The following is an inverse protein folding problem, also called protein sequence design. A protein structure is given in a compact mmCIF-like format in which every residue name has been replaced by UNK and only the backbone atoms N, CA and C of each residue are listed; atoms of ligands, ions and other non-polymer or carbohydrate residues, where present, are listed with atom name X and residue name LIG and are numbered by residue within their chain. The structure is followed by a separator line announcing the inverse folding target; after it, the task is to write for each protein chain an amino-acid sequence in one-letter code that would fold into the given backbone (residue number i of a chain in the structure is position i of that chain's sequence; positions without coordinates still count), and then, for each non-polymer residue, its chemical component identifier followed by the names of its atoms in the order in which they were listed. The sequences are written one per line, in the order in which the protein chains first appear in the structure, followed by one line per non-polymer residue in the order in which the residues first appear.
data_IF_323267318694
#
_entry.id   IF_323267318694
#
_cell.length_a   1.000
_cell.length_b   1.000
_cell.length_c   1.000
_cell.angle_alpha   90.00
_cell.angle_beta   90.00
_cell.angle_gamma   90.00
#
_symmetry.space_group_name_H-M   'P 1'
#
loop_
_entity.id
_entity.type
_entity.pdbx_description
1 polymer ?
#
# COMPACT_ATOMS: atom_id res chain seq x y z
N UNK A 1 -0.31 -9.76 -2.47
CA UNK A 1 -0.99 -10.40 -1.33
C UNK A 1 -1.73 -11.69 -1.73
N UNK A 2 -1.23 -13.18 -1.36
CA UNK A 2 -2.38 -13.92 -1.43
C UNK A 2 -3.91 -14.07 -1.53
N UNK A 3 -4.62 -13.47 -2.40
CA UNK A 3 -6.34 -13.99 -2.14
C UNK A 3 -6.57 -15.25 -1.84
N UNK A 4 -7.34 -14.95 -0.75
CA UNK A 4 -8.38 -16.10 -0.77
C UNK A 4 -9.34 -16.27 -1.61
N UNK A 5 -9.74 -17.03 -2.42
CA UNK A 5 -11.08 -17.17 -3.64
C UNK A 5 -11.88 -17.93 -3.11
N UNK A 6 -11.98 -18.30 -1.34
CA UNK A 6 -13.33 -19.18 -1.63
C UNK A 6 -14.69 -18.50 -1.83
N UNK A 7 -15.26 -18.79 -2.25
CA UNK A 7 -16.85 -17.92 -2.40
C UNK A 7 -17.42 -17.86 -1.22
N UNK A 8 -17.82 -19.20 -0.30
CA UNK A 8 -18.59 -19.10 0.70
C UNK A 8 -17.50 -17.67 1.94
N UNK A 9 -16.35 -17.96 1.75
CA UNK A 9 -15.65 -17.15 3.01
C UNK A 9 -15.68 -15.49 2.60
N UNK A 10 -15.61 -15.24 1.10
CA UNK A 10 -15.43 -14.40 0.58
C UNK A 10 -17.13 -13.40 0.89
N UNK A 11 -18.19 -14.04 0.20
CA UNK A 11 -19.03 -13.62 0.72
C UNK A 11 -19.95 -13.53 1.56
N UNK A 12 -19.12 -14.10 2.92
CA UNK A 12 -19.41 -13.90 4.33
C UNK A 12 -19.00 -12.72 4.65
N UNK A 13 -17.72 -12.19 4.48
CA UNK A 13 -16.95 -11.20 4.53
C UNK A 13 -17.62 -9.68 3.88
N UNK A 14 -18.14 -9.87 2.79
CA UNK A 14 -18.41 -8.90 1.99
C UNK A 14 -19.88 -8.55 2.84
N UNK A 15 -20.83 -9.76 3.36
CA UNK A 15 -21.50 -9.46 3.79
C UNK A 15 -21.81 -8.75 5.54
N UNK A 16 -20.79 -8.98 5.85
CA UNK A 16 -20.43 -8.79 7.63
C UNK A 16 -20.33 -7.01 6.87
N UNK A 17 -19.02 -6.79 5.80
CA UNK A 17 -18.85 -5.66 5.23
C UNK A 17 -19.99 -4.91 5.46
N UNK A 18 -20.65 -5.13 4.15
CA UNK A 18 -21.66 -4.78 3.32
C UNK A 18 -22.81 -3.87 4.51
N UNK A 19 -23.03 -4.84 6.09
CA UNK A 19 -24.06 -4.37 6.95
C UNK A 19 -23.52 -3.55 7.60
N UNK A 20 -21.95 -3.41 7.65
CA UNK A 20 -21.42 -2.25 8.84
C UNK A 20 -21.67 -1.09 7.89
N UNK A 21 -20.98 -1.29 6.49
CA UNK A 21 -21.05 0.43 5.83
C UNK A 21 -22.49 0.73 5.75
N UNK A 22 -23.55 0.13 5.88
CA UNK A 22 -24.33 0.46 5.43
C UNK A 22 -24.92 1.30 7.39
N UNK A 23 -24.37 0.79 8.25
CA UNK A 23 -24.74 1.80 9.46
C UNK A 23 -23.75 2.59 9.94
N UNK A 24 -22.86 3.19 9.23
CA UNK A 24 -22.17 4.11 9.14
C UNK A 24 -23.06 5.46 9.08
N UNK A 25 -22.82 6.05 9.83
CA UNK A 25 -23.85 7.65 9.98
C UNK A 25 -23.92 8.73 8.56
N UNK A 26 -25.23 8.94 8.07
CA UNK A 26 -25.01 9.38 7.15
C UNK A 26 -24.17 10.68 6.91
N UNK A 27 -23.77 11.73 8.07
CA UNK A 27 -22.82 12.57 8.14
C UNK A 27 -21.13 12.32 7.47
N UNK A 28 -21.05 11.16 7.35
CA UNK A 28 -19.69 11.17 7.51
C UNK A 28 -19.53 10.02 6.88
N UNK A 29 -20.69 9.35 5.60
CA UNK A 29 -20.12 9.30 4.47
C UNK A 29 -20.04 9.58 3.52
N UNK A 30 -19.01 9.12 2.56
CA UNK A 30 -18.70 9.79 1.65
C UNK A 30 -18.70 9.12 0.47
N UNK A 31 -20.15 9.41 -0.66
CA UNK A 31 -20.20 9.23 -1.72
C UNK A 31 -18.89 8.58 -2.68
N UNK A 32 -18.04 9.08 -3.10
CA UNK A 32 -17.19 8.63 -3.72
C UNK A 32 -16.42 7.26 -3.23
N UNK A 33 -16.72 6.47 -2.23
CA UNK A 33 -15.58 5.91 -1.66
C UNK A 33 -16.24 4.29 -2.19
N UNK A 34 -15.72 3.37 -2.04
CA UNK A 34 -15.60 2.76 -2.78
C UNK A 34 -15.31 1.41 -1.85
N UNK A 35 -16.66 0.96 -1.07
CA UNK A 35 -15.85 -0.30 -0.33
C UNK A 35 -16.24 -1.67 -0.81
N UNK A 36 -14.97 -2.38 -0.44
CA UNK A 36 -14.88 -3.68 -1.02
C UNK A 36 -14.34 -4.48 0.02
N UNK A 37 -14.06 -5.31 0.20
CA UNK A 37 -13.91 -6.32 1.32
C UNK A 37 -13.00 -7.80 0.33
N UNK A 38 -11.77 -7.79 1.12
CA UNK A 38 -11.22 -8.87 0.67
C UNK A 38 -10.51 -9.68 1.83
N UNK A 39 -10.13 -10.96 1.83
CA UNK A 39 -9.70 -11.96 2.78
C UNK A 39 -8.37 -12.58 1.58
N UNK A 40 -7.61 -11.94 2.47
CA UNK A 40 -6.06 -12.47 2.61
C UNK A 40 -5.37 -13.61 3.20
N UNK A 41 -5.26 -14.90 3.28
CA UNK A 41 -4.96 -16.30 3.08
C UNK A 41 -3.76 -16.05 3.65
N UNK A 42 -3.39 -15.68 4.74
CA UNK A 42 -2.25 -15.52 5.59
C UNK A 42 -2.52 -16.04 7.08
N UNK A 43 -1.92 -16.43 7.95
CA UNK A 43 -2.36 -17.25 9.47
C UNK A 43 -2.17 -16.02 10.06
N UNK A 44 -1.25 -14.81 10.21
CA UNK A 44 -1.36 -13.74 11.44
C UNK A 44 -2.63 -13.30 11.25
N UNK A 45 -3.10 -12.81 12.86
CA UNK A 45 -4.28 -11.82 13.21
C UNK A 45 -4.06 -10.70 12.81
N UNK A 46 -4.81 -10.28 11.75
CA UNK A 46 -4.91 -8.96 11.14
C UNK A 46 -5.87 -8.43 10.56
N UNK A 47 -6.28 -6.77 10.37
CA UNK A 47 -7.56 -6.43 9.52
C UNK A 47 -6.57 -5.32 8.96
N UNK A 48 -7.15 -4.21 7.73
CA UNK A 48 -6.53 -2.95 7.75
C UNK A 48 -7.52 -2.65 6.66
N UNK A 49 -7.62 -1.52 6.52
CA UNK A 49 -8.41 -0.84 5.53
C UNK A 49 -7.31 0.26 4.86
N UNK A 50 -7.38 0.28 3.48
CA UNK A 50 -6.95 1.63 2.64
C UNK A 50 -8.40 3.00 2.55
N UNK A 51 -7.10 4.13 2.02
CA UNK A 51 -8.44 5.17 1.94
C UNK A 51 -9.09 5.10 0.69
N UNK A 52 -10.17 5.21 0.33
CA UNK A 52 -11.32 5.31 -0.24
C UNK A 52 -12.12 4.04 -0.25
N UNK A 53 -12.18 3.31 0.58
CA UNK A 53 -12.99 1.84 1.40
C UNK A 53 -12.23 0.51 0.91
N UNK A 54 -11.32 0.49 0.28
CA UNK A 54 -10.66 -1.09 0.39
C UNK A 54 -10.25 -1.61 1.95
N UNK A 55 -10.56 -2.69 2.03
CA UNK A 55 -10.33 -3.42 3.09
C UNK A 55 -9.86 -5.00 3.17
N UNK A 56 -9.20 -5.35 4.05
CA UNK A 56 -8.43 -6.91 4.07
C UNK A 56 -8.55 -7.20 5.18
N UNK A 57 -8.89 -8.38 5.44
CA UNK A 57 -8.92 -9.02 6.39
C UNK A 57 -8.05 -11.19 6.49
N UNK A 58 -7.63 -10.70 7.36
CA UNK A 58 -6.34 -11.91 7.00
C UNK A 58 -7.23 -13.43 7.11
N UNK A 59 -7.10 -14.44 7.04
CA UNK A 59 -7.69 -15.55 7.55
C UNK A 59 -7.73 -16.20 8.75
N UNK A 60 -6.34 -15.44 9.65
CA UNK A 60 -5.82 -16.09 10.78
C UNK A 60 -7.42 -15.20 11.58
N UNK A 61 -7.74 -13.87 11.52
CA UNK A 61 -8.65 -13.07 12.15
C UNK A 61 -9.34 -13.99 12.01
N UNK A 62 -10.10 -14.58 10.62
CA UNK A 62 -11.26 -15.62 11.16
C UNK A 62 -11.06 -16.75 11.36
N UNK A 63 -10.43 -17.23 11.48
CA UNK A 63 -10.17 -18.75 12.06
C UNK A 63 -10.09 -18.35 13.56
N UNK A 64 -9.46 -17.08 14.16
CA UNK A 64 -9.49 -17.29 15.55
C UNK A 64 -10.91 -16.71 16.45
N UNK A 65 -11.24 -15.48 15.67
CA UNK A 65 -12.56 -15.07 16.38
C UNK A 65 -13.51 -16.64 16.74
N UNK A 66 -13.77 -16.03 18.33
CA UNK A 66 -14.66 -16.56 18.77
C UNK A 66 -16.65 -16.81 17.97
N UNK A 67 -16.70 -15.44 17.69
CA UNK A 67 -18.36 -15.32 16.77
C UNK A 67 -17.66 -14.50 15.76
N UNK A 68 -19.07 -14.04 15.32
CA UNK A 68 -19.64 -13.39 14.01
C UNK A 68 -19.03 -11.59 14.41
N UNK A 69 -19.22 -11.62 15.52
CA UNK A 69 -19.40 -10.43 15.91
C UNK A 69 -17.71 -9.15 16.49
N UNK A 70 -17.04 -10.30 16.86
CA UNK A 70 -15.73 -9.91 16.79
C UNK A 70 -15.01 -9.54 15.12
N UNK A 71 -15.30 -10.64 14.06
CA UNK A 71 -15.14 -9.89 12.33
C UNK A 71 -15.56 -8.88 12.48
N UNK A 72 -16.88 -8.70 12.71
CA UNK A 72 -17.76 -7.14 13.41
C UNK A 72 -16.78 -6.27 13.13
N UNK A 73 -16.27 -6.70 14.80
CA UNK A 73 -15.75 -5.05 15.49
C UNK A 73 -14.76 -4.71 15.24
N UNK A 74 -13.53 -6.20 14.09
CA UNK A 74 -12.38 -5.45 13.75
C UNK A 74 -12.62 -4.88 12.41
N UNK A 75 -13.50 -5.30 11.21
CA UNK A 75 -14.46 -4.69 10.17
C UNK A 75 -15.04 -3.20 10.77
N UNK A 76 -15.65 -2.94 11.54
CA UNK A 76 -15.96 -1.40 12.24
C UNK A 76 -14.87 -0.44 12.37
N UNK A 77 -13.79 -1.06 13.90
CA UNK A 77 -12.84 -0.21 13.80
C UNK A 77 -11.60 0.31 12.29
N UNK A 78 -11.62 -0.84 11.63
CA UNK A 78 -10.92 -0.54 10.22
C UNK A 78 -11.88 0.80 9.28
N UNK A 79 -12.90 0.30 9.29
CA UNK A 79 -14.34 1.00 8.39
C UNK A 79 -14.36 2.31 9.16
N UNK A 80 -14.51 2.68 10.48
CA UNK A 80 -14.45 3.85 10.54
C UNK A 80 -13.47 5.07 10.61
N UNK A 81 -12.00 4.11 10.91
CA UNK A 81 -10.82 5.11 10.30
C UNK A 81 -10.93 5.15 8.76
N UNK A 82 -11.38 4.72 7.88
CA UNK A 82 -11.68 5.16 6.23
C UNK A 82 -12.88 6.45 6.51
N UNK A 83 -14.35 6.05 7.37
CA UNK A 83 -15.09 6.99 7.23
C UNK A 83 -14.63 8.10 8.19
N UNK A 84 -13.69 8.78 9.10
CA UNK A 84 -13.13 9.86 9.76
C UNK A 84 -11.80 10.14 9.42
N UNK A 85 -11.42 9.53 7.70
CA UNK A 85 -10.10 9.95 7.14
C UNK A 85 -9.18 10.22 7.84
N UNK A 86 -8.85 8.95 8.97
CA UNK A 86 -7.80 9.09 9.57
C UNK A 86 -6.77 8.66 8.61
N UNK A 87 -6.31 7.84 8.10
CA UNK A 87 -5.27 7.42 6.94
C UNK A 87 -4.93 8.79 5.98
N UNK A 88 -5.80 9.55 5.80
CA UNK A 88 -5.49 10.76 4.79
C UNK A 88 -4.89 11.91 5.69
N UNK A 89 -5.31 12.05 6.82
CA UNK A 89 -5.28 12.92 8.24
C UNK A 89 -3.85 12.85 8.57
N UNK A 90 -4.12 11.51 8.85
CA UNK A 90 -2.51 10.89 9.32
C UNK A 90 -1.32 11.23 8.22
N UNK A 91 -1.54 10.77 7.35
CA UNK A 91 -0.79 11.33 5.57
C UNK A 91 -0.58 12.21 5.72
N UNK A 92 -1.58 13.17 5.89
CA UNK A 92 -1.22 14.84 5.75
C UNK A 92 -0.12 15.76 6.75
N UNK A 93 -0.75 14.81 8.37
CA UNK A 93 0.21 15.10 9.10
C UNK A 93 1.54 14.79 8.86
N UNK A 94 2.00 13.76 8.94
CA UNK A 94 3.01 13.02 8.83
C UNK A 94 4.05 14.13 7.23
N UNK A 95 3.14 14.16 6.27
CA UNK A 95 3.72 15.07 5.02
C UNK A 95 3.62 16.66 5.57
N UNK A 96 3.22 17.37 6.34
CA UNK A 96 3.74 18.50 6.60
C UNK A 96 5.57 18.53 6.88
N UNK A 97 6.12 18.00 6.90
CA UNK A 97 7.41 17.71 7.42
C UNK A 97 8.29 16.79 6.65
N UNK A 98 7.64 16.10 5.25
CA UNK A 98 8.35 14.86 4.81
C UNK A 98 7.98 14.51 3.01
N UNK A 99 8.31 15.89 2.40
CA UNK A 99 7.67 15.80 0.75
C UNK A 99 8.88 15.24 0.73
N UNK A 100 10.15 15.41 1.57
CA UNK A 100 11.79 14.15 0.69
C UNK A 100 11.87 13.00 1.75
N UNK A 101 10.39 12.80 2.23
CA UNK A 101 11.00 11.55 3.20
C UNK A 101 10.25 9.72 2.15
N UNK A 102 8.60 10.20 2.04
CA UNK A 102 7.98 9.17 0.97
C UNK A 102 8.42 8.80 -0.59
N UNK A 103 9.13 10.27 -1.26
CA UNK A 103 9.40 10.03 -2.31
C UNK A 103 10.87 9.41 -2.73
N UNK A 104 11.52 9.87 -1.70
CA UNK A 104 12.98 9.19 -0.85
C UNK A 104 12.69 7.71 -0.46
N UNK A 105 12.25 7.43 -0.47
CA UNK A 105 11.81 5.64 0.06
C UNK A 105 11.89 4.77 -1.03
N UNK A 106 10.60 5.58 -1.85
CA UNK A 106 10.10 4.86 -2.72
C UNK A 106 10.98 4.52 -3.76
N UNK A 107 11.76 5.90 -4.18
CA UNK A 107 12.92 5.54 -5.44
C UNK A 107 14.32 5.61 -5.12
N UNK A 108 14.24 5.38 -3.77
CA UNK A 108 15.47 5.19 -3.10
C UNK A 108 16.17 3.29 -3.05
N UNK A 109 15.15 2.63 -2.89
CA UNK A 109 14.69 1.66 -2.54
C UNK A 109 15.45 0.73 -4.13
N UNK A 110 14.50 1.92 -5.19
CA UNK A 110 14.09 1.42 -6.46
C UNK A 110 15.88 1.62 -6.89
N UNK A 111 16.52 2.64 -7.19
CA UNK A 111 17.72 2.96 -7.56
C UNK A 111 19.09 2.42 -6.80
N UNK A 112 18.42 1.60 -5.88
CA UNK A 112 19.31 0.73 -4.68
C UNK A 112 20.16 1.33 -3.60
N UNK A 113 19.45 3.05 -3.54
CA UNK A 113 20.62 3.38 -2.21
C UNK A 113 20.26 2.88 -0.72
N UNK A 114 21.49 2.46 0.12
CA UNK A 114 21.48 2.40 1.35
C UNK A 114 21.01 2.89 2.13
N UNK A 115 19.63 2.96 2.54
CA UNK A 115 18.67 2.77 3.75
C UNK A 115 19.55 1.18 4.77
N UNK A 116 20.53 1.37 5.23
CA UNK A 116 21.04 0.84 6.13
C UNK A 116 20.54 1.34 7.73
N UNK A 117 19.95 0.69 8.34
CA UNK A 117 19.32 1.20 9.95
C UNK A 117 18.00 2.01 10.03
N UNK A 118 17.74 2.25 9.14
CA UNK A 118 16.13 2.98 9.43
C UNK A 118 14.79 2.10 8.73
N UNK A 119 15.12 1.00 7.53
CA UNK A 119 13.73 0.50 7.68
C UNK A 119 14.29 -1.21 7.64
N UNK A 120 14.80 -1.52 8.67
CA UNK A 120 15.02 -2.94 8.90
C UNK A 120 14.06 -3.34 9.79
N UNK A 121 12.92 -2.72 10.03
CA UNK A 121 11.80 -2.98 11.21
C UNK A 121 10.46 -2.61 10.46
N UNK A 122 10.63 -3.51 9.44
CA UNK A 122 9.46 -2.83 8.33
C UNK A 122 9.04 -4.01 7.43
N UNK A 123 8.56 -4.96 8.00
CA UNK A 123 8.58 -6.32 6.59
C UNK A 123 7.66 -5.45 5.83
N UNK A 124 8.18 -5.43 3.97
CA UNK A 124 7.11 -5.61 2.89
C UNK A 124 6.10 -5.23 3.17
N UNK A 125 4.96 -5.71 4.03
CA UNK A 125 3.50 -4.79 4.04
C UNK A 125 3.54 -3.60 4.91
N UNK A 126 5.36 -3.33 5.31
CA UNK A 126 5.07 -2.05 6.01
C UNK A 126 4.90 -0.67 5.65
N UNK A 127 5.25 -0.58 4.69
CA UNK A 127 4.57 0.70 4.08
C UNK A 127 3.34 1.12 4.22
N UNK A 128 2.42 -0.18 3.89
CA UNK A 128 1.02 0.49 4.47
C UNK A 128 0.80 0.83 6.17
N UNK A 129 1.76 0.20 6.98
CA UNK A 129 1.50 0.19 8.44
C UNK A 129 2.31 1.61 8.70
N UNK A 130 3.33 2.81 8.10
CA UNK A 130 3.43 3.63 8.20
C UNK A 130 2.26 4.60 8.48
N UNK A 131 1.14 4.21 8.23
CA UNK A 131 -0.21 5.10 8.15
C UNK A 131 -1.10 4.14 8.85
N UNK A 132 -0.81 2.89 9.51
CA UNK A 132 -1.63 2.58 10.07
C UNK A 132 -1.70 2.05 12.08
N UNK A 133 -0.01 3.27 12.16
CA UNK A 133 -0.17 3.35 13.60
C UNK A 133 -0.90 4.69 13.18
N UNK A 134 -1.93 4.35 14.29
CA UNK A 134 -2.51 6.01 14.59
C UNK A 134 -2.39 6.49 15.79
N UNK A 135 -2.44 7.78 16.19
CA UNK A 135 -2.51 8.22 17.41
C UNK A 135 -3.21 7.93 18.48
N UNK A 136 -2.91 8.00 19.50
CA UNK A 136 -4.37 7.02 20.72
C UNK A 136 -5.69 8.23 20.18
N UNK A 137 -5.54 9.32 19.86
CA UNK A 137 -6.80 10.06 20.03
C UNK A 137 -7.74 9.45 18.43
N UNK A 138 -7.00 8.84 17.31
CA UNK A 138 -7.54 8.30 16.33
C UNK A 138 -8.33 7.04 16.88
N UNK A 139 -7.56 6.49 17.32
CA UNK A 139 -8.19 5.29 18.00
C UNK A 139 -9.19 4.95 18.54
N UNK A 140 -8.84 5.98 19.40
CA UNK A 140 -10.40 6.42 20.48
C UNK A 140 -11.42 6.91 19.53
N UNK A 141 -11.29 7.72 18.84
CA UNK A 141 -12.32 8.00 17.68
C UNK A 141 -13.23 7.17 16.68
N UNK A 142 -11.89 6.15 16.31
CA UNK A 142 -11.81 5.02 15.78
C UNK A 142 -12.88 3.64 16.38
N UNK A 143 -13.06 3.06 17.72
CA UNK A 143 -13.33 2.43 18.36
C UNK A 143 -15.11 3.32 18.44
N UNK A 144 -14.96 4.66 19.26
CA UNK A 144 -16.36 5.31 19.57
C UNK A 144 -17.41 4.81 18.27
N UNK A 145 -16.55 5.18 17.10
CA UNK A 145 -17.45 5.42 16.05
C UNK A 145 -17.49 3.57 16.02
N UNK A 146 -16.59 3.05 16.07
CA UNK A 146 -17.11 1.50 15.51
C UNK A 146 -18.43 0.53 16.22
N UNK A 147 -18.04 1.19 17.56
CA UNK A 147 -19.21 0.82 18.45
C UNK A 147 -20.78 1.08 18.53
N UNK A 148 -20.99 2.49 17.65
CA UNK A 148 -22.14 2.75 17.81
C UNK A 148 -21.98 1.66 15.92
N UNK A 149 -21.22 1.78 15.15
CA UNK A 149 -21.48 1.04 14.03
C UNK A 149 -22.03 -0.21 14.35
N UNK A 150 -21.40 -0.81 15.11
CA UNK A 150 -22.00 -2.23 15.18
C UNK A 150 -23.46 -2.18 15.98
N UNK A 151 -23.71 -1.26 16.99
CA UNK A 151 -24.99 -1.38 17.71
C UNK A 151 -25.67 -0.73 16.46
N UNK A 152 -25.34 -0.25 15.45
CA UNK A 152 -26.54 0.12 13.95
C UNK A 152 -26.45 -1.15 13.33
N UNK A 153 -25.90 -1.55 13.28
CA UNK A 153 -25.41 -3.31 12.26
C UNK A 153 -26.18 -4.23 13.25
N UNK A 154 -26.58 -3.89 14.78
CA UNK A 154 -27.16 -4.77 15.45
C UNK A 154 -26.05 -5.80 15.68
N UNK A 155 -24.93 -5.64 15.48
CA UNK A 155 -23.62 -6.60 16.54
C UNK A 155 -23.56 -6.25 17.85
N UNK A 156 -23.37 -6.79 18.89
CA UNK A 156 -22.75 -6.47 20.58
C UNK A 156 -21.28 -5.21 19.99
N UNK A 157 -21.41 -4.24 20.57
CA UNK A 157 -20.34 -3.77 20.51
C UNK A 157 -18.93 -4.22 21.50
N UNK A 158 -19.54 -5.07 22.79
CA UNK A 158 -18.66 -5.98 23.34
C UNK A 158 -17.80 -6.91 22.81
N UNK A 159 -18.06 -7.43 21.38
CA UNK A 159 -17.73 -8.09 20.96
C UNK A 159 -16.49 -7.70 20.03
N UNK A 160 -16.12 -6.14 20.33
CA UNK A 160 -15.06 -5.21 19.71
C UNK A 160 -14.34 -5.33 20.86
N UNK A 161 -14.40 -5.17 21.95
CA UNK A 161 -13.23 -5.31 23.61
C UNK A 161 -13.21 -6.87 23.01
N UNK A 162 -13.77 -7.46 22.78
CA UNK A 162 -13.36 -9.12 22.84
C UNK A 162 -12.39 -9.39 21.94
N UNK A 163 -12.53 -8.78 20.85
CA UNK A 163 -10.88 -9.01 20.06
C UNK A 163 -9.92 -8.89 20.37
N UNK A 164 -9.65 -7.58 21.52
CA UNK A 164 -8.42 -7.87 22.16
C UNK A 164 -7.96 -9.29 22.90
N UNK A 165 -9.13 -9.19 23.91
CA UNK A 165 -8.39 -10.59 24.42
C UNK A 165 -8.42 -11.91 23.07
N UNK A 166 -9.01 -11.84 22.23
CA UNK A 166 -8.73 -13.41 21.47
C UNK A 166 -7.27 -12.95 20.99
N UNK A 167 -6.78 -11.89 20.34
CA UNK A 167 -5.56 -11.44 19.83
C UNK A 167 -4.49 -12.04 21.11
N UNK A 168 -4.57 -11.56 22.34
CA UNK A 168 -3.63 -11.86 23.60
C UNK A 168 -3.90 -12.82 23.57
N UNK A 169 -4.73 -13.69 24.05
CA UNK A 169 -4.59 -15.18 23.63
C UNK A 169 -3.87 -15.88 23.09
N UNK A 170 -4.01 -15.51 21.64
CA UNK A 170 -3.79 -16.04 20.33
C UNK A 170 -2.47 -16.00 19.90
N UNK A 171 -1.49 -14.66 20.44
CA UNK A 171 -0.47 -14.29 20.52
C UNK A 171 0.83 -15.39 20.79
N UNK A 172 1.93 -15.30 20.02
CA UNK A 172 3.51 -15.75 20.46
C UNK A 172 4.37 -15.62 21.03
N UNK A 173 5.51 -15.34 20.84
CA UNK A 173 6.59 -14.85 20.88
C UNK A 173 6.92 -13.82 19.78
N UNK A 174 6.53 -12.66 20.08
CA UNK A 174 6.77 -11.75 19.12
C UNK A 174 5.08 -10.68 19.01
N UNK A 175 4.41 -11.23 19.28
CA UNK A 175 2.80 -10.14 19.75
C UNK A 175 1.91 -10.21 18.58
N UNK A 176 0.83 -10.04 18.78
CA UNK A 176 0.12 -9.88 17.65
C UNK A 176 0.28 -8.64 16.35
N UNK A 177 0.52 -8.57 15.20
CA UNK A 177 0.65 -7.67 14.44
C UNK A 177 -0.44 -6.51 14.29
N UNK A 178 -1.86 -6.99 14.62
CA UNK A 178 -2.71 -5.78 14.71
C UNK A 178 -2.33 -5.05 15.93
N UNK A 179 -1.98 -5.45 17.37
CA UNK A 179 -1.41 -4.60 18.30
C UNK A 179 -0.22 -3.52 18.03
N UNK A 180 0.74 -4.08 16.60
CA UNK A 180 1.83 -3.31 16.52
C UNK A 180 1.38 -2.03 15.29
N UNK A 181 0.26 -2.14 14.83
CA UNK A 181 -0.82 -1.22 13.75
C UNK A 181 -1.62 -0.08 14.59
N UNK A 182 -2.16 -0.91 15.94
CA UNK A 182 -3.15 -0.42 16.53
C UNK A 182 -2.82 -0.65 18.24
N UNK A 183 -1.56 0.09 18.33
CA UNK A 183 -1.34 0.30 19.82
C UNK A 183 -2.77 -0.16 20.78
N UNK A 184 -2.50 -0.67 22.05
CA UNK A 184 -3.86 -0.42 22.71
C UNK A 184 -3.11 0.58 24.26
N UNK A 185 -3.63 1.92 24.35
CA UNK A 185 -3.43 2.50 25.48
C UNK A 185 -3.74 2.36 26.83
N UNK A 186 -3.61 1.03 27.05
CA UNK A 186 -4.26 0.09 28.24
C UNK A 186 -5.76 0.71 28.72
N UNK A 187 -6.73 1.12 27.99
CA UNK A 187 -7.91 1.59 28.22
C UNK A 187 -8.93 1.01 27.54
N UNK A 188 -8.60 0.87 26.40
CA UNK A 188 -9.58 0.35 25.08
C UNK A 188 -10.99 -0.42 25.56
N UNK A 189 -10.49 -1.60 25.85
CA UNK A 189 -11.46 -2.56 26.67
C UNK A 189 -12.08 -1.59 27.70
N UNK A 190 -11.99 -0.97 28.27
CA UNK A 190 -12.90 -0.64 29.67
C UNK A 190 -13.70 0.84 28.85
N UNK A 191 -13.33 1.60 27.86
CA UNK A 191 -14.18 2.62 27.70
C UNK A 191 -15.20 2.03 26.40
N UNK A 192 -14.78 1.04 25.80
CA UNK A 192 -15.72 0.71 24.97
C UNK A 192 -16.44 0.20 25.45
N UNK A 193 -16.30 -0.97 26.18
CA UNK A 193 -17.46 -1.43 26.90
C UNK A 193 -18.57 -0.34 27.73
N UNK A 194 -17.68 0.47 28.36
CA UNK A 194 -18.80 1.83 28.72
C UNK A 194 -19.53 1.95 27.71
N UNK A 195 -19.00 2.58 26.80
CA UNK A 195 -19.79 3.23 25.49
C UNK A 195 -21.00 2.26 24.98
N UNK A 196 -20.53 0.89 25.08
CA UNK A 196 -21.94 0.02 24.58
C UNK A 196 -22.71 -0.43 25.95
N UNK A 197 -22.73 0.21 27.03
CA UNK A 197 -23.93 0.30 28.22
C UNK A 197 -24.99 1.23 27.67
N UNK A 198 -24.20 2.45 26.78
CA UNK A 198 -25.01 3.65 26.49
C UNK A 198 -26.24 3.27 24.94
N UNK A 199 -25.87 2.09 24.43
CA UNK A 199 -26.50 1.68 23.09
C UNK A 199 -27.45 0.70 23.30
N UNK A 200 -28.03 0.59 22.24
CA UNK A 200 -29.12 -0.43 21.85
C UNK A 200 -28.84 -1.03 20.90
N UNK A 201 -28.73 -2.49 21.08
CA UNK A 201 -28.31 -3.21 20.19
C UNK A 201 -30.13 -3.69 19.44
N UNK A 202 -30.33 -3.28 18.78
CA UNK A 202 -31.93 -3.97 18.15
C UNK A 202 -31.40 -4.87 17.13
N UNK A 203 -32.56 -6.21 16.51
CA UNK A 203 -31.96 -6.86 15.33
C UNK A 203 -30.63 -7.73 15.47
N UNK A 204 -30.19 -8.49 16.32
CA UNK A 204 -29.31 -9.19 16.61
C UNK A 204 -29.43 -10.13 15.36
N UNK A 205 -28.19 -10.08 14.75
CA UNK A 205 -27.85 -11.28 13.36
C UNK A 205 -27.90 -12.91 14.21
N UNK A 206 -28.90 -13.31 13.85
CA UNK A 206 -29.02 -15.23 14.25
C UNK A 206 -28.19 -15.60 13.27
N UNK A 207 -26.45 -15.12 12.82
CA UNK A 207 -25.78 -16.00 11.83
C UNK A 207 -24.53 -16.50 12.45
N UNK A 208 -24.69 -17.14 14.03
CA UNK A 208 -23.66 -18.22 14.21
C UNK A 208 -23.44 -19.56 13.04
N UNK A 209 -24.23 -19.41 12.45
CA UNK A 209 -24.58 -20.56 11.92
C UNK A 209 -23.72 -20.61 10.32
N UNK A 210 -24.13 -19.39 9.36
CA UNK A 210 -22.77 -19.01 8.88
C UNK A 210 -21.33 -18.77 8.81
N UNK A 211 -21.00 -17.84 10.33
CA UNK A 211 -20.12 -18.11 10.81
C UNK A 211 -19.14 -18.99 11.08
N UNK A 212 -19.89 -20.26 11.74
CA UNK A 212 -19.05 -21.51 11.76
C UNK A 212 -19.01 -22.55 10.91
N UNK A 213 -20.21 -22.41 9.56
CA UNK A 213 -19.73 -23.01 8.39
C UNK A 213 -18.28 -22.47 7.65
N UNK A 214 -18.01 -21.10 7.75
CA UNK A 214 -17.15 -20.31 6.89
C UNK A 214 -15.82 -20.76 7.98
N UNK A 215 -15.44 -21.15 9.35
CA UNK A 215 -14.75 -21.70 10.31
C UNK A 215 -14.18 -23.14 9.93
N UNK A 216 -15.18 -23.62 9.16
CA UNK A 216 -15.21 -25.24 9.44
C UNK A 216 -14.66 -25.36 7.84
N UNK A 217 -14.77 -24.79 6.72
CA UNK A 217 -14.53 -24.36 5.80
C UNK A 217 -13.02 -24.12 5.59
N UNK A 218 -13.04 -23.06 6.34
CA UNK A 218 -11.41 -23.07 6.48
C UNK A 218 -10.27 -23.58 7.32
N UNK A 219 -11.06 -24.43 8.10
CA UNK A 219 -10.22 -25.60 8.86
C UNK A 219 -9.69 -27.04 7.94
N UNK A 220 -10.94 -26.87 7.28
CA UNK A 220 -10.52 -27.62 5.99
C UNK A 220 -9.71 -27.72 4.78
N UNK A 221 -9.16 -26.67 4.53
CA UNK A 221 -8.46 -25.96 3.73
C UNK A 221 -7.20 -26.26 4.62
N UNK A 222 -6.14 -26.77 3.52
CA UNK A 222 -4.62 -26.73 4.04
C UNK A 222 -4.05 -24.99 4.83
N UNK A 223 -3.47 -25.64 6.10
CA UNK A 223 -2.70 -24.00 6.67
C UNK A 223 -2.54 -23.34 6.10
N UNK A 224 -2.87 -22.05 6.48
CA UNK A 224 -2.80 -20.67 5.74
C UNK A 224 -1.22 -20.52 5.87
N UNK A 225 -0.33 -20.06 5.23
CA UNK A 225 1.05 -19.82 5.12
C UNK A 225 1.06 -18.69 6.44
N UNK A 226 2.41 -18.37 6.64
CA UNK A 226 2.88 -17.04 7.61
C UNK A 226 2.66 -16.04 6.50
N UNK A 227 2.77 -14.71 6.61
CA UNK A 227 3.10 -13.65 5.68
C UNK A 227 4.36 -13.63 5.07
N UNK A 228 5.33 -14.35 5.52
CA UNK A 228 6.89 -14.00 5.42
C UNK A 228 6.71 -15.86 4.09
N UNK A 229 5.72 -16.58 4.48
CA UNK A 229 5.78 -18.34 3.39
C UNK A 229 4.67 -17.69 2.49
N UNK A 230 4.04 -16.65 2.41
CA UNK A 230 3.45 -16.62 1.50
C UNK A 230 3.80 -15.56 0.41
N UNK A 231 4.95 -14.66 1.21
CA UNK A 231 5.74 -14.00 0.60
C UNK A 231 6.52 -14.50 -0.40
N UNK A 232 7.51 -15.54 0.56
CA UNK A 232 8.28 -16.79 -0.10
C UNK A 232 7.56 -17.43 -1.43
N UNK A 233 6.37 -18.23 -0.81
CA UNK A 233 6.06 -18.60 -1.91
C UNK A 233 5.24 -18.19 -3.25
N UNK A 234 4.86 -16.87 -3.33
CA UNK A 234 4.43 -15.99 -4.30
C UNK A 234 5.66 -15.93 -5.65
N UNK A 235 7.15 -15.98 -4.60
CA UNK A 235 8.24 -16.03 -5.22
C UNK A 235 9.29 -17.13 -6.04
N UNK A 236 8.23 -18.48 -5.14
CA UNK A 236 8.79 -19.13 -5.54
C UNK A 236 8.25 -20.52 -6.69
N UNK A 237 7.51 -20.03 -7.24
CA UNK A 237 7.37 -20.38 -9.12
C UNK A 237 8.04 -20.06 -10.06
N UNK A 238 9.67 -19.63 -9.59
CA UNK A 238 10.91 -19.31 -10.19
C UNK A 238 11.47 -20.87 -9.33
N UNK A 239 12.06 -22.13 -9.97
CA UNK A 239 12.58 -22.73 -9.91
C UNK A 239 13.68 -22.22 -8.95
N UNK A 240 14.37 -23.34 -8.01
CA UNK A 240 15.52 -23.20 -7.01
C UNK A 240 16.89 -23.00 -7.88
N UNK A 241 17.37 -22.19 -7.13
CA UNK A 241 19.01 -22.45 -7.07
C UNK A 241 19.74 -21.76 -5.57
N UNK A 242 20.40 -22.91 -5.18
CA UNK A 242 20.89 -22.40 -3.73
C UNK A 242 21.79 -21.29 -3.60
N UNK A 243 21.83 -20.29 -1.99
CA UNK A 243 22.31 -19.16 -1.93
C UNK A 243 23.67 -19.32 -1.86
N UNK A 244 23.98 -17.86 -2.54
CA UNK A 244 25.48 -17.03 -2.18
C UNK A 244 25.01 -15.35 -2.37
N UNK A 245 25.53 -14.79 -1.01
CA UNK A 245 25.33 -13.09 -0.56
C UNK A 245 25.37 -12.34 -1.75
N UNK A 246 23.69 -11.38 -1.62
CA UNK A 246 23.56 -10.05 -1.32
C UNK A 246 23.25 -9.48 -2.66
N UNK A 247 23.36 -10.21 -3.95
CA UNK A 247 22.58 -9.55 -4.74
C UNK A 247 21.09 -9.57 -5.71
N UNK A 248 20.43 -9.16 -5.63
CA UNK A 248 19.24 -9.08 -6.27
C UNK A 248 19.54 -10.31 -7.67
N UNK A 249 18.39 -10.98 -7.65
CA UNK A 249 18.27 -11.87 -8.98
C UNK A 249 17.35 -11.62 -9.69
N UNK A 250 18.31 -10.57 -10.57
CA UNK A 250 18.20 -9.63 -11.67
C UNK A 250 18.31 -10.77 -13.16
N UNK A 251 17.53 -11.18 -13.93
CA UNK A 251 17.67 -11.47 -14.99
C UNK A 251 18.17 -10.60 -16.64
N UNK A 252 18.33 -11.32 -17.56
CA UNK A 252 19.00 -10.01 -18.88
C UNK A 252 17.68 -9.51 -19.13
N UNK A 253 17.72 -8.21 -18.90
CA UNK A 253 16.21 -7.43 -19.47
C UNK A 253 16.43 -7.85 -20.79
N UNK A 254 14.45 -7.60 -21.29
CA UNK A 254 14.10 -7.92 -22.48
C UNK A 254 14.14 -6.84 -23.06
N UNK A 255 14.84 -6.38 -24.48
CA UNK A 255 14.16 -5.31 -25.05
C UNK A 255 12.80 -5.07 -25.47
N UNK A 256 12.90 -3.59 -25.01
CA UNK A 256 11.45 -2.73 -25.30
C UNK A 256 10.97 -3.25 -26.35
N UNK A 257 9.46 -3.70 -26.74
CA UNK A 257 8.97 -4.00 -27.68
C UNK A 257 8.25 -2.95 -28.58
N UNK A 258 8.28 -2.88 -29.84
CA UNK A 258 7.99 -1.72 -30.66
C UNK A 258 6.47 -1.66 -31.20
N UNK A 259 5.53 -2.41 -30.40
CA UNK A 259 4.34 -2.53 -30.24
C UNK A 259 4.26 -1.84 -28.96
N UNK A 260 3.11 -1.25 -28.52
CA UNK A 260 2.39 -0.24 -27.32
C UNK A 260 1.58 -0.99 -26.64
N UNK A 261 1.56 -0.89 -24.89
CA UNK A 261 0.10 -1.12 -24.64
C UNK A 261 0.00 0.00 -23.50
N UNK A 262 -1.49 0.45 -23.36
CA UNK A 262 -2.05 1.45 -22.78
C UNK A 262 -2.76 1.10 -21.58
N UNK A 263 -2.35 1.90 -20.26
CA UNK A 263 -2.93 1.37 -19.13
C UNK A 263 -3.56 2.20 -18.25
N UNK A 264 -4.95 2.46 -17.59
CA UNK A 264 -5.14 3.30 -16.97
C UNK A 264 -4.81 3.22 -15.74
N UNK A 265 -4.26 4.00 -15.34
CA UNK A 265 -3.64 4.23 -13.60
C UNK A 265 -5.17 5.03 -12.93
N UNK A 266 -6.18 4.35 -12.51
CA UNK A 266 -7.55 4.93 -11.70
C UNK A 266 -7.92 6.24 -12.36
N UNK A 267 -8.19 7.13 -11.93
CA UNK A 267 -8.46 7.95 -12.22
C UNK A 267 -7.84 9.07 -12.01
N UNK A 268 -6.35 9.27 -12.34
CA UNK A 268 -4.94 10.19 -12.06
C UNK A 268 -4.63 10.30 -13.69
N UNK A 269 -4.22 9.66 -14.30
CA UNK A 269 -3.76 9.66 -15.35
C UNK A 269 -3.45 7.74 -16.43
N UNK A 270 -3.47 8.25 -17.59
CA UNK A 270 -3.23 7.33 -18.71
C UNK A 270 -1.93 7.36 -19.08
N UNK A 271 -1.26 6.31 -19.23
CA UNK A 271 0.18 5.72 -19.99
C UNK A 271 0.30 5.07 -20.75
N UNK A 272 1.51 5.11 -21.80
CA UNK A 272 1.79 3.86 -22.94
C UNK A 272 2.99 3.55 -22.84
N UNK A 273 3.02 2.28 -22.73
CA UNK A 273 4.44 1.61 -22.41
C UNK A 273 4.64 0.58 -23.31
N UNK A 274 6.19 0.06 -23.70
CA UNK A 274 5.93 -1.09 -24.50
C UNK A 274 5.44 -2.05 -24.06
N UNK A 275 4.70 -2.90 -25.05
CA UNK A 275 4.31 -4.11 -24.62
C UNK A 275 4.32 -5.31 -23.98
N UNK A 276 5.85 -5.58 -24.05
CA UNK A 276 6.44 -6.71 -23.08
C UNK A 276 6.78 -6.22 -21.92
N UNK A 277 6.19 -4.67 -21.42
CA UNK A 277 6.71 -4.26 -20.16
C UNK A 277 5.33 -4.77 -19.15
N UNK A 278 6.02 -5.29 -17.90
CA UNK A 278 4.82 -5.82 -17.07
C UNK A 278 4.72 -4.04 -15.87
N UNK A 279 3.46 -3.86 -15.23
CA UNK A 279 2.89 -3.23 -14.30
C UNK A 279 3.44 -4.25 -13.05
N UNK A 280 4.72 -3.37 -12.24
CA UNK A 280 4.65 -3.72 -11.07
C UNK A 280 3.66 -3.73 -9.77
N UNK A 281 3.49 -4.10 -8.81
CA UNK A 281 2.53 -3.98 -7.43
C UNK A 281 3.23 -2.74 -6.69
N UNK A 282 2.82 -1.80 -6.56
CA UNK A 282 3.41 -0.47 -6.16
C UNK A 282 2.13 -0.43 -5.66
N UNK A 283 2.11 0.80 -4.02
CA UNK A 283 1.33 1.62 -2.79
C UNK A 283 1.11 2.56 -3.97
N UNK A 284 1.98 3.46 -4.39
CA UNK A 284 1.78 4.88 -4.22
C UNK A 284 2.29 5.75 -5.41
N UNK A 285 3.01 5.06 -6.35
CA UNK A 285 3.60 4.93 -7.74
C UNK A 285 3.16 3.75 -8.39
N UNK A 286 2.74 3.78 -9.81
CA UNK A 286 3.28 2.59 -10.84
C UNK A 286 4.29 2.60 -11.46
N UNK A 287 4.74 1.24 -11.39
CA UNK A 287 6.62 0.56 -12.00
C UNK A 287 6.06 -0.26 -13.46
N UNK A 288 6.61 0.06 -14.23
CA UNK A 288 6.58 -0.94 -15.32
C UNK A 288 7.83 -1.07 -15.78
N UNK A 289 8.41 -2.11 -15.96
CA UNK A 289 9.38 -2.51 -16.37
C UNK A 289 9.54 -3.99 -17.30
N UNK A 290 10.42 -4.33 -18.20
CA UNK A 290 10.39 -5.60 -18.50
C UNK A 290 11.07 -6.52 -17.69
N UNK A 291 10.76 -7.94 -18.88
CA UNK A 291 11.19 -9.23 -17.61
C UNK A 291 13.10 -9.60 -17.72
N UNK A 292 13.47 -9.82 -16.48
CA UNK A 292 14.88 -9.98 -16.11
C UNK A 292 15.11 -8.56 -15.61
N UNK A 293 14.47 -7.31 -15.63
CA UNK A 293 15.07 -6.25 -15.08
C UNK A 293 14.72 -5.82 -13.88
N UNK A 294 13.89 -6.24 -13.32
CA UNK A 294 13.27 -6.35 -11.73
C UNK A 294 13.38 -7.36 -11.08
N UNK A 295 13.71 -7.04 -9.70
CA UNK A 295 14.27 -8.21 -8.52
C UNK A 295 13.92 -7.24 -7.28
N UNK A 296 14.39 -8.88 -5.87
CA UNK A 296 14.57 -7.85 -4.78
C UNK A 296 15.81 -8.28 -4.19
N UNK A 297 16.09 -6.82 -3.97
CA UNK A 297 17.45 -7.33 -2.55
C UNK A 297 16.66 -6.95 -1.28
N UNK A 298 17.04 -8.33 -0.47
CA UNK A 298 16.30 -8.14 0.44
C UNK A 298 14.50 -8.69 1.19
N UNK A 299 14.18 -7.20 1.32
CA UNK A 299 12.58 -6.92 1.25
C UNK A 299 12.22 -5.41 0.36
N UNK A 300 13.48 -5.01 -0.43
CA UNK A 300 13.13 -4.09 -1.52
C UNK A 300 13.14 -4.84 -2.55
N UNK A 301 11.98 -3.95 -3.48
CA UNK A 301 11.69 -4.32 -4.76
C UNK A 301 12.71 -3.02 -5.52
N UNK A 302 13.90 -3.89 -6.28
CA UNK A 302 14.47 -2.82 -7.34
C UNK A 302 14.39 -3.56 -8.82
N UNK A 303 14.60 -1.96 -9.44
CA UNK A 303 14.53 -2.31 -10.72
C UNK A 303 15.80 -1.90 -11.48
N UNK A 304 16.06 -2.41 -12.49
CA UNK A 304 17.58 -1.67 -13.69
C UNK A 304 17.10 -0.97 -14.68
N UNK A 305 15.75 -1.23 -14.66
CA UNK A 305 15.38 -0.93 -16.75
C UNK A 305 13.63 -0.38 -16.31
N UNK A 306 12.81 0.74 -16.80
CA UNK A 306 11.88 0.99 -16.81
C UNK A 306 11.43 2.12 -16.69
N UNK A 307 9.89 2.35 -15.98
CA UNK A 307 9.55 3.73 -15.64
C UNK A 307 9.10 3.48 -14.21
N UNK A 308 8.53 4.77 -13.64
CA UNK A 308 8.16 5.02 -12.50
C UNK A 308 7.51 6.45 -12.43
N UNK A 309 5.53 5.46 -12.37
CA UNK A 309 4.78 7.40 -12.12
C UNK A 309 4.58 6.99 -11.05
N UNK A 310 4.25 8.81 -10.53
CA UNK A 310 3.46 8.77 -9.38
C UNK A 310 2.91 10.27 -9.65
N UNK A 311 2.16 10.54 -8.20
CA UNK A 311 1.64 11.78 -7.78
C UNK A 311 2.07 12.21 -6.38
N UNK A 312 2.84 13.16 -6.10
CA UNK A 312 3.12 13.58 -4.86
C UNK A 312 2.22 14.82 -4.77
N UNK A 313 2.27 15.07 -3.27
CA UNK A 313 1.29 16.42 -2.57
C UNK A 313 2.12 17.34 -2.64
N UNK A 314 2.27 18.41 -3.26
CA UNK A 314 2.91 20.03 -3.32
C UNK A 314 2.27 20.98 -2.59
N UNK A 315 3.24 21.74 -1.85
CA UNK A 315 2.17 22.52 -0.84
C UNK A 315 2.97 24.34 -1.40
N UNK A 316 4.13 23.46 -2.51
CA UNK A 316 4.45 25.13 -3.22
C UNK A 316 3.61 24.91 -4.38
N UNK A 317 3.51 26.49 -4.77
CA UNK A 317 3.17 26.68 -6.27
C UNK A 317 4.15 26.94 -7.30
N UNK A 318 5.05 26.15 -7.27
CA UNK A 318 5.85 26.45 -8.34
C UNK A 318 6.54 25.23 -8.70
N UNK A 319 6.13 25.04 -9.93
CA UNK A 319 7.17 23.58 -9.96
C UNK A 319 9.20 23.20 -10.56
N UNK A 320 9.27 24.39 -10.18
CA UNK A 320 11.05 24.25 -10.57
C UNK A 320 11.25 23.66 -8.63
N UNK A 321 10.50 24.58 -7.87
CA UNK A 321 10.89 24.69 -6.61
C UNK A 321 9.91 22.99 -6.15
N UNK A 322 8.96 22.71 -6.32
CA UNK A 322 8.48 20.82 -6.03
C UNK A 322 9.09 19.96 -6.71
N UNK A 323 10.17 20.14 -7.95
CA UNK A 323 11.22 19.67 -8.46
C UNK A 323 12.48 18.73 -7.90
N UNK A 324 12.91 20.90 -7.29
CA UNK A 324 14.28 20.78 -6.40
C UNK A 324 13.57 19.85 -5.19
N UNK A 325 13.13 20.31 -4.49
CA UNK A 325 12.28 19.29 -3.23
C UNK A 325 12.68 17.71 -3.68
N UNK A 326 12.02 17.36 -4.91
CA UNK A 326 11.55 15.59 -4.89
C UNK A 326 13.24 15.54 -5.27
N UNK A 327 13.92 15.95 -5.88
CA UNK A 327 15.58 15.78 -6.18
C UNK A 327 16.06 15.79 -5.30
N UNK A 328 16.39 16.67 -4.46
CA UNK A 328 16.29 16.82 -2.98
C UNK A 328 16.20 15.45 -2.33
N UNK A 329 15.17 14.84 -2.21
CA UNK A 329 14.59 13.79 -1.64
C UNK A 329 15.27 12.44 -1.86
N UNK A 330 15.53 12.59 -3.33
CA UNK A 330 16.12 11.21 -4.26
C UNK A 330 17.39 11.30 -3.85
N UNK A 331 18.04 12.33 -3.47
CA UNK A 331 19.46 12.19 -3.15
C UNK A 331 20.03 12.10 -1.36
N UNK A 332 18.96 12.39 -0.79
CA UNK A 332 19.34 11.69 0.57
C UNK A 332 19.20 10.15 1.12
N UNK A 333 18.40 9.34 -0.26
CA UNK A 333 18.60 7.88 -0.08
C UNK A 333 19.55 7.76 -1.08
N UNK A 334 19.84 8.45 -1.86
CA UNK A 334 20.68 7.46 -2.92
C UNK A 334 22.37 9.00 -2.81
N UNK A 335 22.97 8.66 -2.08
CA UNK A 335 24.16 9.99 -1.76
C UNK A 335 25.31 9.90 -2.70
N UNK A 336 25.25 8.81 -3.80
CA UNK A 336 25.86 8.94 -5.37
C UNK A 336 25.00 9.49 -6.13
N UNK A 337 24.17 9.65 -5.95
CA UNK A 337 23.11 10.81 -6.96
C UNK A 337 23.62 11.96 -7.19
N UNK A 338 23.80 12.10 -8.66
CA UNK A 338 24.28 13.49 -8.91
C UNK A 338 23.49 14.21 -10.15
N UNK A 339 23.25 15.21 -9.92
CA UNK A 339 22.50 16.22 -10.80
C UNK A 339 22.87 17.53 -11.53
N UNK A 340 22.93 17.22 -12.95
CA UNK A 340 23.24 18.22 -13.79
C UNK A 340 22.69 19.69 -12.96
N UNK A 341 23.21 21.17 -13.84
CA UNK A 341 22.80 22.22 -13.52
C UNK A 341 21.43 22.79 -14.00
N UNK A 342 20.42 22.12 -14.09
CA UNK A 342 19.37 22.87 -14.72
C UNK A 342 18.42 21.93 -15.20
N UNK A 343 17.11 22.14 -15.70
CA UNK A 343 16.34 21.60 -16.23
C UNK A 343 15.56 21.82 -17.80
N UNK A 344 15.42 21.33 -18.42
CA UNK A 344 15.07 21.46 -19.80
C UNK A 344 13.68 21.76 -19.73
N UNK A 345 12.89 22.42 -20.30
CA UNK A 345 11.51 22.44 -20.63
C UNK A 345 11.09 21.47 -21.60
N UNK A 346 10.14 20.76 -21.23
CA UNK A 346 8.97 19.91 -22.15
C UNK A 346 7.82 20.10 -21.99
N UNK A 347 6.87 18.78 -22.74
CA UNK A 347 5.72 18.72 -22.58
C UNK A 347 5.37 16.88 -22.34
N UNK A 348 4.79 16.81 -20.80
CA UNK A 348 3.86 15.50 -20.60
C UNK A 348 2.59 15.98 -21.31
N UNK A 349 1.94 15.05 -22.39
CA UNK A 349 0.75 15.50 -23.10
C UNK A 349 1.02 17.00 -23.39
N UNK A 350 -0.40 17.48 -22.49
CA UNK A 350 -0.43 19.14 -23.13
C UNK A 350 -0.02 19.99 -21.33
N UNK A 351 0.90 19.31 -20.37
CA UNK A 351 1.35 19.97 -19.40
C UNK A 351 2.27 20.14 -19.89
N UNK A 352 3.04 22.01 -19.46
CA UNK A 352 4.36 22.49 -19.12
C UNK A 352 4.89 21.83 -18.01
N UNK A 353 6.36 20.90 -18.69
CA UNK A 353 7.05 20.19 -18.01
C UNK A 353 8.51 20.30 -17.62
N UNK A 354 8.96 20.24 -16.84
CA UNK A 354 10.55 20.45 -16.62
C UNK A 354 10.90 18.45 -16.59
N UNK A 355 12.26 18.40 -17.39
CA UNK A 355 13.05 17.41 -17.24
C UNK A 355 14.40 17.46 -17.14
N UNK A 356 15.22 16.56 -16.40
CA UNK A 356 16.40 16.52 -16.00
C UNK A 356 17.44 15.35 -16.05
N UNK A 357 18.30 14.62 -16.56
CA UNK A 357 18.97 13.43 -16.40
C UNK A 357 20.01 13.38 -15.04
N UNK A 358 19.28 12.40 -13.86
CA UNK A 358 20.51 12.21 -13.13
C UNK A 358 21.29 11.37 -13.20
N UNK A 359 22.62 11.43 -12.73
CA UNK A 359 23.07 9.90 -12.95
C UNK A 359 23.78 9.63 -11.18
N UNK A 360 23.38 7.88 -10.93
CA UNK A 360 24.01 7.47 -10.30
C UNK A 360 24.42 5.95 -10.42
N UNK A 361 25.00 5.37 -8.95
CA UNK A 361 25.52 3.63 -9.33
C UNK A 361 24.39 3.35 -8.03
N UNK A 362 23.76 2.25 -9.05
CA UNK A 362 22.90 1.21 -8.73
C UNK A 362 23.40 0.27 -7.72
N UNK A 363 22.91 0.19 -6.68
CA UNK A 363 23.64 -0.77 -5.52
C UNK A 363 23.07 -1.95 -5.66
N UNK A 364 21.93 -2.17 -6.53
CA UNK A 364 21.45 -3.61 -6.96
C UNK A 364 22.23 -4.73 -8.09
N UNK A 365 22.81 -3.62 -9.06
CA UNK A 365 24.20 -3.70 -9.78
C UNK A 365 25.53 -3.53 -9.58
N UNK A 366 25.52 -2.57 -8.78
CA UNK A 366 26.77 -1.85 -8.58
C UNK A 366 27.28 -0.97 -9.94
N UNK A 367 26.31 -0.86 -10.69
CA UNK A 367 27.10 -0.29 -12.07
C UNK A 367 26.63 1.43 -12.29
N UNK A 368 26.85 2.12 -13.10
CA UNK A 368 26.52 3.81 -13.34
C UNK A 368 25.44 3.18 -13.66
N UNK A 369 24.05 4.04 -13.41
CA UNK A 369 22.93 4.48 -14.42
C UNK A 369 22.33 5.82 -14.51
N UNK A 370 21.64 6.05 -15.60
CA UNK A 370 20.40 7.31 -15.77
C UNK A 370 19.83 7.01 -15.30
N UNK A 371 18.83 8.21 -14.60
CA UNK A 371 17.41 8.39 -14.29
C UNK A 371 16.88 9.77 -15.03
N UNK A 372 16.55 9.47 -16.15
CA UNK A 372 15.80 10.43 -16.35
C UNK A 372 14.41 10.64 -15.57
N UNK A 373 14.35 12.16 -15.04
CA UNK A 373 13.07 13.05 -14.30
C UNK A 373 12.28 13.66 -15.46
N UNK A 374 11.05 13.38 -14.95
CA UNK A 374 9.76 14.32 -15.89
C UNK A 374 9.20 14.73 -14.62
N UNK A 375 8.47 15.93 -14.69
CA UNK A 375 7.77 16.53 -13.73
C UNK A 375 6.72 17.63 -14.23
N UNK A 376 5.65 17.97 -13.62
CA UNK A 376 4.52 18.90 -13.95
C UNK A 376 3.50 18.77 -13.04
N UNK A 377 2.94 19.93 -12.30
CA UNK A 377 1.85 19.97 -11.62
C UNK A 377 0.73 20.03 -12.59
N UNK A 378 -0.35 19.62 -11.45
CA UNK A 378 -1.41 19.01 -11.76
C UNK A 378 -2.13 20.20 -11.46
N UNK A 379 -3.77 19.99 -11.68
CA UNK A 379 -4.78 20.96 -11.77
C UNK A 379 -5.01 21.50 -10.44
N UNK A 380 -5.02 20.01 -9.19
CA UNK A 380 -4.79 20.24 -8.15
C UNK A 380 -3.73 20.86 -7.21
N UNK A 381 -2.81 21.47 -8.25
CA UNK A 381 -1.64 21.68 -7.56
C UNK A 381 -0.33 20.60 -7.07
N UNK A 382 -0.99 19.40 -7.28
CA UNK A 382 -0.15 18.08 -6.91
C UNK A 382 1.14 17.98 -7.97
N UNK A 383 2.34 17.64 -7.85
CA UNK A 383 3.39 17.38 -8.15
C UNK A 383 2.83 15.74 -9.10
N UNK A 384 2.75 15.78 -10.25
CA UNK A 384 3.12 14.43 -10.79
C UNK A 384 4.45 14.12 -11.70
N UNK A 385 5.49 13.15 -11.55
CA UNK A 385 6.25 12.94 -11.49
C UNK A 385 6.43 11.43 -12.49
N UNK A 386 7.69 11.69 -13.07
CA UNK A 386 7.73 10.01 -14.10
C UNK A 386 9.74 10.17 -13.86
N UNK A 387 9.43 8.70 -13.54
CA UNK A 387 11.15 8.46 -13.56
C UNK A 387 11.28 7.21 -15.08
N UNK A 388 12.58 7.49 -15.74
CA UNK A 388 12.80 6.54 -16.63
C UNK A 388 14.29 5.86 -16.23
N UNK A 389 14.49 4.92 -16.13
CA UNK A 389 16.00 4.23 -15.30
C UNK A 389 16.58 3.28 -16.11
N UNK A 390 17.60 3.20 -16.48
CA UNK A 390 18.80 2.35 -17.29
C UNK A 390 20.29 2.40 -16.81
N UNK A 391 20.78 1.33 -17.10
CA UNK A 391 22.27 1.45 -17.20
C UNK A 391 22.81 2.42 -18.02
N UNK A 392 23.71 3.20 -17.42
CA UNK A 392 25.02 4.49 -18.62
C UNK A 392 24.57 4.10 -19.77
N UNK A 393 25.37 2.22 -19.99
CA UNK A 393 25.62 1.76 -21.13
C UNK A 393 24.73 1.76 -22.18
N UNK A 394 22.90 1.62 -21.62
CA UNK A 394 22.28 1.33 -22.34
C UNK A 394 21.09 2.38 -22.40
N UNK A 395 21.01 3.72 -21.88
CA UNK A 395 20.50 4.87 -21.40
C UNK A 395 20.23 5.04 -22.73
N UNK A 396 21.02 5.04 -23.85
CA UNK A 396 21.18 5.84 -25.31
C UNK A 396 19.92 5.26 -25.92
N UNK A 397 19.26 3.99 -25.69
CA UNK A 397 18.48 2.98 -26.45
C UNK A 397 17.46 3.02 -25.77
N UNK A 398 17.47 3.23 -24.09
CA UNK A 398 15.90 3.67 -23.93
C UNK A 398 15.44 5.32 -23.29
N UNK A 399 15.98 6.05 -23.62
CA UNK A 399 15.74 7.20 -23.89
C UNK A 399 15.06 8.02 -24.65
N UNK A 400 14.44 7.14 -25.91
CA UNK A 400 13.33 7.81 -27.04
C UNK A 400 12.10 6.52 -26.36
N UNK A 401 12.45 5.80 -25.89
CA UNK A 401 11.26 5.21 -25.29
C UNK A 401 10.67 5.74 -24.26
N UNK A 402 11.48 6.39 -23.22
CA UNK A 402 11.32 7.31 -21.67
C UNK A 402 10.62 8.21 -22.44
N UNK A 403 10.91 9.02 -23.15
CA UNK A 403 10.68 10.35 -24.21
C UNK A 403 9.13 9.93 -24.60
N UNK A 404 8.74 8.61 -25.12
CA UNK A 404 7.23 8.07 -25.89
C UNK A 404 6.56 8.02 -24.84
N UNK A 405 6.93 7.26 -23.92
CA UNK A 405 6.49 6.88 -22.44
C UNK A 405 5.65 8.35 -21.87
N UNK A 406 6.67 9.14 -21.75
CA UNK A 406 6.47 10.51 -21.02
C UNK A 406 5.27 11.84 -21.81
N UNK A 407 6.03 11.11 -23.31
CA UNK A 407 4.34 12.48 -24.17
C UNK A 407 3.27 11.06 -24.68
N UNK A 408 3.33 9.94 -23.94
CA UNK A 408 1.87 9.60 -23.66
C UNK A 408 0.92 9.61 -22.67
N UNK A 409 1.41 10.17 -21.69
CA UNK A 409 0.78 10.97 -20.47
C UNK A 409 -0.43 11.32 -21.11
N UNK A 410 -1.83 11.33 -20.20
CA UNK A 410 -3.02 11.53 -20.24
C UNK A 410 -4.09 11.79 -19.07
N UNK A 411 -3.29 13.21 -18.48
CA UNK A 411 -3.99 13.33 -17.24
C UNK A 411 -5.32 13.36 -17.43
N UNK A 412 -6.18 12.87 -16.09
CA UNK A 412 -7.40 12.96 -15.91
C UNK A 412 -8.08 14.44 -16.07
N UNK A 413 -9.45 14.67 -16.73
CA UNK A 413 -9.89 15.68 -16.72
C UNK A 413 -10.58 16.31 -15.57
#
# INVERSE_FOLDING_TARGET
MPALRDDEVVSFVEGVGNRLVAAIPPEIQHPEFRYTFKVVNVREINAFALPGGPMFINRGMIEKAHNEGEIAGVMAHELSHVALRHGTAQATQATKYEIGEVIGSVVGAIIGGRVGNVVAQGTQLGLGTAFLRFSREYERQADILGTHVMADAGYDPRDMASVFRTIEKESGPGGPQWLSDHPNPGNRYDYINREAQLLRVSNRPHDTAQFQSVQARLRSMSPAPTTEQATRNGAGRNTSTRGTSGRPALGRPELPSSRWATFDEGNLFRISVPSNWRELPGNNAVTFAPEGAYGSMGQESVFTHGVEAGVARNETHDLRTATDELISSLSQSNPRLSRPSGYDRVSLGRSSSLRTVLSNVSDATGEEERVEVYTTLLRDGSLFYLFGVAPRGEFNDYEPIFRRVASSIQFAR
#
